data_IF_348067994672
#
_entry.id   IF_348067994672
#
_cell.length_a   1.000
_cell.length_b   1.000
_cell.length_c   1.000
_cell.angle_alpha   90.00
_cell.angle_beta   90.00
_cell.angle_gamma   90.00
#
_symmetry.space_group_name_H-M   'P 1'
#
loop_
_entity.id
_entity.type
_entity.pdbx_description
1 polymer ?
#
# COMPACT_ATOMS: atom_id res chain seq x y z
N UNK A 1 7.80 -4.78 -56.82
CA UNK A 1 7.70 -5.61 -55.98
C UNK A 1 8.65 -6.45 -56.31
N UNK A 2 10.11 -6.52 -56.43
CA UNK A 2 11.01 -7.97 -56.71
C UNK A 2 12.18 -7.52 -56.03
N UNK A 3 12.71 -8.45 -55.02
CA UNK A 3 14.28 -9.00 -54.66
C UNK A 3 14.69 -9.05 -53.74
N UNK A 4 14.44 -10.08 -52.46
CA UNK A 4 14.91 -10.94 -51.24
C UNK A 4 15.95 -11.46 -51.68
N UNK A 5 17.25 -10.66 -51.27
CA UNK A 5 18.55 -11.80 -51.59
C UNK A 5 18.80 -12.19 -50.16
N UNK A 6 18.99 -13.47 -50.27
CA UNK A 6 19.21 -14.45 -49.52
C UNK A 6 20.75 -14.64 -49.28
N UNK A 7 21.37 -14.17 -48.02
CA UNK A 7 22.78 -14.62 -47.72
C UNK A 7 22.63 -15.25 -46.20
N UNK A 8 23.69 -16.95 -46.77
CA UNK A 8 24.16 -17.14 -46.38
C UNK A 8 25.21 -16.93 -45.10
N UNK A 9 25.36 -16.98 -44.14
CA UNK A 9 26.73 -17.35 -42.70
C UNK A 9 26.62 -18.52 -42.49
N UNK A 10 27.01 -19.46 -42.84
CA UNK A 10 27.20 -20.45 -42.18
C UNK A 10 28.56 -20.58 -41.07
N UNK A 11 28.39 -20.39 -39.79
CA UNK A 11 29.50 -20.82 -39.02
C UNK A 11 29.43 -22.21 -37.84
N UNK A 12 29.96 -22.94 -38.32
CA UNK A 12 30.39 -24.16 -37.38
C UNK A 12 31.36 -23.39 -36.48
N UNK A 13 30.90 -23.90 -35.31
CA UNK A 13 32.10 -23.84 -34.18
C UNK A 13 31.64 -24.98 -33.09
N UNK A 14 32.45 -26.01 -32.85
CA UNK A 14 31.96 -26.53 -32.08
C UNK A 14 32.53 -26.17 -30.80
N UNK A 15 31.35 -26.57 -29.66
CA UNK A 15 31.53 -26.18 -28.21
C UNK A 15 32.32 -27.28 -27.84
N UNK A 16 33.64 -27.61 -27.46
CA UNK A 16 33.77 -28.60 -26.09
C UNK A 16 33.25 -28.03 -24.78
N UNK A 17 32.40 -28.92 -24.32
CA UNK A 17 32.31 -28.84 -22.72
C UNK A 17 33.35 -28.84 -21.98
N UNK A 18 34.40 -27.81 -21.77
CA UNK A 18 34.81 -27.84 -20.47
C UNK A 18 34.31 -27.56 -19.42
N UNK A 19 33.40 -27.67 -18.16
CA UNK A 19 33.49 -27.18 -17.05
C UNK A 19 34.46 -26.46 -16.30
N UNK A 20 34.68 -25.39 -16.13
CA UNK A 20 35.25 -24.63 -14.53
C UNK A 20 34.59 -23.69 -14.96
N UNK A 21 34.02 -23.10 -13.77
CA UNK A 21 34.50 -22.13 -12.68
C UNK A 21 33.51 -21.94 -11.50
N UNK A 22 34.80 -21.71 -10.19
CA UNK A 22 33.75 -21.77 -8.95
C UNK A 22 34.25 -20.29 -8.97
N UNK A 23 33.25 -19.24 -8.34
CA UNK A 23 33.07 -18.24 -7.73
C UNK A 23 31.89 -17.50 -7.59
N UNK A 24 31.92 -17.38 -6.22
CA UNK A 24 32.41 -16.39 -5.54
C UNK A 24 31.43 -16.34 -4.01
N UNK A 25 31.90 -17.10 -2.99
CA UNK A 25 31.56 -16.81 -1.93
C UNK A 25 31.53 -15.35 -1.80
N UNK A 26 30.30 -15.19 -0.80
CA UNK A 26 30.19 -13.82 -0.58
C UNK A 26 30.05 -12.21 -0.73
N UNK A 27 28.65 -11.72 -0.52
CA UNK A 27 28.71 -10.78 0.36
C UNK A 27 27.02 -10.49 0.85
N UNK A 28 26.53 -10.72 1.72
CA UNK A 28 25.30 -10.03 2.62
C UNK A 28 24.95 -9.41 1.83
N UNK A 29 23.53 -8.79 1.06
CA UNK A 29 22.85 -8.10 1.19
C UNK A 29 21.69 -8.11 2.17
N UNK A 30 21.66 -7.80 3.46
CA UNK A 30 21.13 -7.33 4.52
C UNK A 30 20.42 -5.91 3.92
N UNK A 31 19.25 -6.20 3.03
CA UNK A 31 18.13 -5.10 2.96
C UNK A 31 17.42 -5.89 2.78
N UNK A 32 16.47 -6.20 4.08
CA UNK A 32 15.45 -6.00 3.88
C UNK A 32 14.14 -4.91 4.08
N UNK A 33 14.42 -4.34 2.58
CA UNK A 33 13.12 -3.44 2.49
C UNK A 33 11.78 -4.06 1.97
N UNK A 34 11.48 -4.42 3.03
CA UNK A 34 10.06 -4.48 3.29
C UNK A 34 8.97 -4.33 1.82
N UNK A 35 8.83 -5.72 1.44
CA UNK A 35 7.83 -6.17 0.70
C UNK A 35 6.76 -6.42 1.81
N UNK A 36 6.29 -5.38 2.27
CA UNK A 36 4.96 -5.52 3.27
C UNK A 36 3.98 -4.73 2.89
N UNK A 37 3.66 -3.94 1.78
CA UNK A 37 2.72 -2.83 1.21
C UNK A 37 1.49 -4.29 0.28
N UNK A 38 1.61 -5.29 0.74
CA UNK A 38 0.56 -5.98 -0.20
C UNK A 38 0.08 -7.18 1.01
N UNK A 39 0.70 -7.14 2.28
CA UNK A 39 -0.26 -8.18 2.74
C UNK A 39 -0.95 -7.01 3.82
N UNK A 40 -1.12 -5.91 4.20
CA UNK A 40 -1.68 -4.92 5.39
C UNK A 40 -3.65 -4.78 4.09
N UNK A 41 -3.36 -4.78 3.03
CA UNK A 41 -4.72 -4.71 1.89
C UNK A 41 -5.49 -5.40 2.82
N UNK A 42 -5.48 -7.10 2.96
CA UNK A 42 -6.40 -8.09 3.26
C UNK A 42 -6.60 -7.96 4.56
N UNK A 43 -6.62 -7.15 5.65
CA UNK A 43 -6.08 -7.34 7.56
C UNK A 43 -7.32 -5.87 7.19
N UNK A 44 -8.32 -6.12 8.39
CA UNK A 44 -9.32 -5.04 9.12
C UNK A 44 -8.35 -4.69 9.52
N UNK A 45 -8.86 -3.17 9.59
CA UNK A 45 -8.36 -1.99 10.34
C UNK A 45 -9.33 -1.33 11.20
N UNK A 46 -9.09 -1.72 12.66
CA UNK A 46 -9.70 -1.13 13.29
C UNK A 46 -9.64 -0.33 14.07
N UNK A 47 -10.44 0.71 14.47
CA UNK A 47 -9.72 1.85 15.59
C UNK A 47 -9.15 1.47 17.19
N UNK A 48 -8.23 2.17 17.08
CA UNK A 48 -8.00 1.87 18.20
C UNK A 48 -8.83 2.34 20.10
N UNK A 49 -9.02 1.78 20.78
CA UNK A 49 -10.33 2.66 22.05
C UNK A 49 -9.26 3.55 22.75
N UNK A 50 -8.53 3.77 22.38
CA UNK A 50 -7.71 5.11 23.11
C UNK A 50 -8.17 6.06 22.65
N UNK A 51 -8.52 6.07 21.23
CA UNK A 51 -8.65 6.98 20.26
C UNK A 51 -10.63 7.38 20.15
N UNK A 52 -11.02 8.57 20.97
CA UNK A 52 -12.59 8.45 20.41
C UNK A 52 -12.58 9.74 19.00
N UNK A 53 -13.53 9.27 18.51
CA UNK A 53 -14.03 9.95 16.87
C UNK A 53 -15.12 10.36 17.47
N UNK A 54 -14.93 12.26 17.45
CA UNK A 54 -16.22 13.16 17.59
C UNK A 54 -16.80 14.17 16.43
N UNK A 55 -17.55 14.16 16.18
CA UNK A 55 -18.10 15.39 15.49
C UNK A 55 -18.23 16.79 15.51
N UNK A 56 -17.76 17.47 15.51
CA UNK A 56 -17.72 18.72 16.13
C UNK A 56 -18.75 20.08 14.84
N UNK A 57 -19.69 20.00 15.42
CA UNK A 57 -20.69 20.75 14.65
C UNK A 57 -20.55 22.91 14.46
N UNK A 58 -19.79 22.58 15.70
CA UNK A 58 -19.32 24.50 15.66
C UNK A 58 -18.17 24.54 14.15
N UNK A 59 -17.37 23.66 13.97
CA UNK A 59 -17.26 23.45 12.71
C UNK A 59 -16.89 22.82 11.10
N UNK A 60 -17.98 21.65 11.65
CA UNK A 60 -18.60 21.07 10.25
C UNK A 60 -17.05 19.86 10.38
N UNK A 61 -16.20 19.85 11.35
CA UNK A 61 -14.83 18.82 10.88
C UNK A 61 -15.51 17.42 12.20
N UNK A 62 -14.56 16.43 12.02
CA UNK A 62 -14.58 15.24 13.18
C UNK A 62 -12.90 15.78 13.60
N UNK A 63 -13.00 15.38 14.99
CA UNK A 63 -12.11 15.65 15.59
C UNK A 63 -11.65 13.94 16.17
N UNK A 64 -10.57 13.88 16.33
CA UNK A 64 -9.80 12.60 17.16
C UNK A 64 -9.17 13.15 18.79
N UNK A 65 -10.03 12.64 19.60
CA UNK A 65 -9.63 12.94 21.11
C UNK A 65 -9.06 11.73 21.70
N UNK A 66 -7.53 11.91 22.23
CA UNK A 66 -7.16 10.87 22.84
C UNK A 66 -6.19 11.94 24.19
N UNK A 67 -5.92 10.80 25.12
CA UNK A 67 -5.62 11.65 26.23
C UNK A 67 -4.56 12.42 26.07
N UNK A 68 -3.65 12.54 25.59
CA UNK A 68 -2.37 12.94 25.28
C UNK A 68 -2.62 14.30 24.58
N UNK A 69 -4.17 14.43 23.59
CA UNK A 69 -4.49 15.58 23.25
C UNK A 69 -5.48 16.12 22.06
N UNK A 70 -5.70 16.12 20.80
CA UNK A 70 -6.77 16.24 20.08
C UNK A 70 -6.18 16.33 18.73
N UNK A 71 -6.69 15.69 17.76
CA UNK A 71 -6.37 15.75 16.23
C UNK A 71 -7.17 16.25 15.71
N UNK A 72 -7.64 17.12 15.11
CA UNK A 72 -8.02 17.72 13.40
C UNK A 72 -8.57 16.51 12.60
N UNK A 73 -9.41 15.69 11.93
CA UNK A 73 -9.34 15.38 11.13
C UNK A 73 -9.93 16.03 9.45
N UNK A 74 -9.01 15.96 8.41
CA UNK A 74 -9.83 16.44 7.30
C UNK A 74 -11.30 15.49 6.74
N UNK A 75 -12.26 16.37 6.29
CA UNK A 75 -13.08 15.71 5.71
C UNK A 75 -13.01 14.08 5.22
N UNK A 76 -12.28 14.02 4.77
CA UNK A 76 -11.84 12.62 3.72
C UNK A 76 -10.86 11.83 4.90
N UNK A 77 -10.11 11.90 5.44
CA UNK A 77 -9.82 10.83 6.51
C UNK A 77 -10.37 10.72 7.73
N UNK A 78 -11.65 11.77 7.67
CA UNK A 78 -12.74 11.16 8.84
C UNK A 78 -13.73 10.56 8.14
N UNK A 79 -13.71 10.41 6.88
CA UNK A 79 -14.87 9.42 6.42
C UNK A 79 -14.21 8.29 5.97
N UNK A 80 -12.68 7.98 5.95
CA UNK A 80 -12.09 6.72 6.31
C UNK A 80 -12.00 6.26 7.33
N UNK A 81 -11.65 7.14 8.41
CA UNK A 81 -11.83 6.55 9.65
C UNK A 81 -13.38 6.35 10.14
N UNK A 82 -14.37 6.69 9.65
CA UNK A 82 -15.67 6.16 10.36
C UNK A 82 -15.87 4.76 9.40
N UNK A 83 -15.49 4.17 8.35
CA UNK A 83 -15.38 3.28 7.94
C UNK A 83 -14.68 2.07 8.55
N UNK A 84 -13.30 2.32 9.20
CA UNK A 84 -12.59 1.74 9.92
C UNK A 84 -12.99 1.09 11.58
N UNK A 85 -14.33 0.42 11.13
CA UNK A 85 -14.59 -0.36 12.24
C UNK A 85 -14.16 -1.30 13.11
N UNK A 86 -13.33 -1.97 12.40
CA UNK A 86 -12.27 -3.54 12.67
C UNK A 86 -13.12 -4.01 12.20
N UNK A 87 -14.68 -4.18 11.23
CA UNK A 87 -14.86 -5.03 10.16
C UNK A 87 -14.53 -5.22 9.24
N UNK A 88 -14.08 -3.94 8.52
CA UNK A 88 -13.78 -3.88 7.22
C UNK A 88 -12.27 -3.75 6.55
N UNK A 89 -11.83 -4.45 5.98
CA UNK A 89 -10.27 -3.92 5.25
C UNK A 89 -10.09 -3.08 4.52
N UNK A 90 -8.95 -2.85 4.52
CA UNK A 90 -8.02 -1.53 3.70
C UNK A 90 -9.20 -1.41 2.21
N UNK A 91 -9.05 -2.70 1.60
CA UNK A 91 -9.41 -2.72 0.15
C UNK A 91 -10.82 -2.33 0.30
N UNK A 92 -12.11 -3.15 0.82
CA UNK A 92 -13.29 -2.94 1.89
C UNK A 92 -13.56 -1.08 1.45
N UNK A 93 -12.47 -0.64 2.59
CA UNK A 93 -12.74 0.91 2.48
C UNK A 93 -12.72 1.37 1.39
N UNK A 94 -11.47 1.31 0.67
CA UNK A 94 -11.40 1.90 -0.64
C UNK A 94 -12.74 1.65 -1.60
N UNK A 95 -13.04 0.63 -1.49
CA UNK A 95 -14.14 0.36 -2.43
C UNK A 95 -15.70 0.90 -1.63
N UNK A 96 -16.05 0.93 -0.90
CA UNK A 96 -16.67 1.54 -0.02
C UNK A 96 -16.73 3.71 -0.62
N UNK A 97 -15.41 3.84 -0.14
CA UNK A 97 -15.26 5.62 -0.25
C UNK A 97 -15.56 5.38 -2.17
N UNK A 98 -14.91 4.95 -2.60
CA UNK A 98 -15.44 5.04 -4.32
C UNK A 98 -16.86 4.61 -4.77
N UNK A 99 -17.59 4.02 -3.88
CA UNK A 99 -18.88 3.87 -4.33
C UNK A 99 -19.61 5.66 -3.65
N UNK A 100 -18.59 5.85 -1.87
CA UNK A 100 -20.03 6.62 -1.76
C UNK A 100 -19.24 8.50 -2.37
N UNK A 101 -18.32 8.29 -3.51
CA UNK A 101 -17.30 9.18 -3.64
C UNK A 101 -17.17 9.35 -5.37
N UNK A 102 -18.05 9.29 -6.25
CA UNK A 102 -17.79 8.42 -7.76
C UNK A 102 -16.91 9.80 -8.33
N UNK A 103 -16.77 10.99 -7.92
CA UNK A 103 -15.91 12.33 -7.73
C UNK A 103 -14.85 11.53 -7.63
N UNK A 104 -14.06 10.88 -6.89
CA UNK A 104 -12.90 11.08 -5.86
C UNK A 104 -12.06 10.49 -7.06
N UNK A 105 -10.88 11.00 -6.93
CA UNK A 105 -9.68 11.14 -7.64
C UNK A 105 -9.41 9.68 -7.86
N UNK A 106 -8.47 9.39 -8.64
CA UNK A 106 -7.86 7.90 -9.34
C UNK A 106 -7.08 7.50 -8.25
N UNK A 107 -6.04 8.02 -7.42
CA UNK A 107 -5.19 8.07 -6.36
C UNK A 107 -5.84 7.74 -5.05
N UNK A 108 -7.50 8.14 -5.00
CA UNK A 108 -8.32 7.68 -3.51
C UNK A 108 -7.36 6.42 -3.42
N UNK A 109 -7.42 5.81 -3.53
CA UNK A 109 -6.86 4.01 -2.88
C UNK A 109 -5.87 4.51 -2.43
N UNK A 110 -4.82 5.32 -3.25
CA UNK A 110 -3.44 5.25 -2.86
C UNK A 110 -3.23 7.18 -1.35
N UNK A 111 -3.93 7.31 -1.83
CA UNK A 111 -4.46 8.30 -0.34
C UNK A 111 -5.09 7.66 0.75
N UNK A 112 -6.18 6.71 0.68
CA UNK A 112 -6.46 5.82 1.71
C UNK A 112 -5.12 5.07 2.14
N UNK A 113 -4.38 4.60 1.33
CA UNK A 113 -3.50 3.72 2.08
C UNK A 113 -2.78 4.28 2.85
N UNK A 114 -1.95 5.52 1.87
CA UNK A 114 -1.03 6.27 2.36
C UNK A 114 -1.52 7.08 4.21
N UNK A 115 -2.88 7.02 4.22
CA UNK A 115 -3.18 7.80 5.50
C UNK A 115 -3.48 6.76 6.66
N UNK A 116 -3.92 5.62 6.05
CA UNK A 116 -3.75 4.17 6.95
C UNK A 116 -2.76 3.84 7.35
N UNK A 117 -1.80 3.62 6.62
CA UNK A 117 -0.15 3.39 7.53
C UNK A 117 0.51 4.39 8.11
N UNK A 118 -0.19 5.94 7.93
CA UNK A 118 -0.12 7.15 8.85
C UNK A 118 -0.57 7.13 10.49
N UNK A 119 -1.83 6.37 9.79
CA UNK A 119 -2.94 6.52 11.40
C UNK A 119 -2.47 5.23 12.20
N UNK A 120 -1.48 3.98 11.57
CA UNK A 120 -0.78 2.67 12.16
C UNK A 120 0.10 3.35 12.80
N UNK A 121 1.08 4.27 12.34
CA UNK A 121 2.62 4.63 12.75
C UNK A 121 2.01 6.20 14.40
N UNK A 122 1.00 6.72 13.88
CA UNK A 122 0.20 7.30 15.14
C UNK A 122 -0.86 6.77 16.47
N UNK A 123 -0.60 5.76 15.96
CA UNK A 123 -1.17 4.34 16.67
C UNK A 123 -3.08 4.69 16.98
N UNK A 124 -3.63 5.41 15.93
CA UNK A 124 -4.89 5.70 15.52
C UNK A 124 -5.59 4.68 15.35
N UNK A 125 -4.92 3.65 14.32
CA UNK A 125 -5.50 2.09 14.10
C UNK A 125 -4.57 1.42 14.20
N UNK A 126 -5.44 0.15 14.60
CA UNK A 126 -4.47 -1.50 15.27
C UNK A 126 -5.25 -2.62 13.52
N UNK A 127 -4.34 -3.05 12.92
CA UNK A 127 -4.89 -3.93 12.00
C UNK A 127 -5.01 -5.25 12.74
N UNK A 128 -6.25 -5.83 12.62
CA UNK A 128 -6.08 -7.36 13.16
C UNK A 128 -5.65 -8.24 12.24
N UNK A 129 -4.69 -9.55 12.85
CA UNK A 129 -3.57 -10.45 12.26
C UNK A 129 -5.03 -11.65 11.87
#
# INVERSE_FOLDING_TARGET
>A
MMSNLQSQTEHHLDADSVGADNVEDNIENSSSHNNEGGRTRDKTASLNPLFRMQYEKAQGCYVLLFPEGMIKLNPSAAEILKRVDGSNTENAICAELRQAFPDAPDDLEEDVHAFLVHAEQKKWIRYDE
#
